data_IF_176498483102
#
_entry.id   IF_176498483102
#
_cell.length_a   1.000
_cell.length_b   1.000
_cell.length_c   1.000
_cell.angle_alpha   90.00
_cell.angle_beta   90.00
_cell.angle_gamma   90.00
#
_symmetry.space_group_name_H-M   'P 1'
#
loop_
_entity.id
_entity.type
_entity.pdbx_description
1 polymer ?
#
# COMPACT_ATOMS: atom_id res chain seq x y z
N UNK A 1 7.77 -7.30 60.13
CA UNK A 1 6.65 -8.02 59.12
C UNK A 1 6.80 -6.93 58.01
N UNK A 2 7.59 -6.99 57.07
CA UNK A 2 7.84 -6.15 55.88
C UNK A 2 6.59 -6.41 54.65
N UNK A 3 5.25 -6.35 54.51
CA UNK A 3 4.49 -6.67 53.73
C UNK A 3 5.35 -5.87 52.28
N UNK A 4 5.78 -7.25 51.18
CA UNK A 4 5.92 -6.10 50.09
C UNK A 4 4.81 -6.05 49.25
N UNK A 5 4.44 -4.90 48.42
CA UNK A 5 3.45 -4.47 47.40
C UNK A 5 4.15 -4.78 46.10
N UNK A 6 3.56 -5.78 45.34
CA UNK A 6 3.71 -5.66 44.51
C UNK A 6 3.00 -4.53 43.37
N UNK A 7 3.87 -4.01 42.90
CA UNK A 7 3.28 -2.83 41.88
C UNK A 7 2.68 -3.39 40.72
N UNK A 8 1.96 -3.04 40.99
CA UNK A 8 0.52 -3.62 39.22
C UNK A 8 0.71 -2.47 38.49
N UNK A 9 1.88 -2.74 36.82
CA UNK A 9 2.14 -2.77 35.94
C UNK A 9 1.14 -2.14 35.35
N UNK A 10 0.66 -1.30 35.58
CA UNK A 10 -0.19 -0.23 34.73
C UNK A 10 0.13 -0.61 33.17
N UNK A 11 -1.21 -0.64 32.73
CA UNK A 11 -0.30 0.04 30.62
C UNK A 11 -0.16 0.83 30.17
N UNK A 12 0.53 0.76 29.21
CA UNK A 12 1.42 1.97 28.90
C UNK A 12 0.39 3.49 28.22
N UNK A 13 0.00 4.59 29.74
CA UNK A 13 -0.49 5.46 29.22
C UNK A 13 0.08 6.62 28.60
N UNK A 14 0.33 6.83 27.21
CA UNK A 14 1.06 7.57 26.09
C UNK A 14 1.10 9.04 26.93
N UNK A 15 2.77 9.57 27.02
CA UNK A 15 3.08 10.38 27.91
C UNK A 15 4.02 11.71 27.25
N UNK A 16 2.69 12.75 27.68
CA UNK A 16 3.89 13.61 27.04
C UNK A 16 5.32 13.62 27.06
N UNK A 17 6.22 14.25 25.60
CA UNK A 17 7.69 13.64 25.64
C UNK A 17 8.19 14.87 25.06
N UNK A 18 9.27 15.46 25.90
CA UNK A 18 10.29 16.80 24.59
C UNK A 18 10.47 16.47 23.57
N UNK A 19 10.32 17.22 22.85
CA UNK A 19 10.70 17.19 21.31
C UNK A 19 12.23 16.37 21.46
N UNK A 20 13.45 17.71 22.17
CA UNK A 20 14.66 17.81 22.08
C UNK A 20 15.09 16.61 22.43
N UNK A 21 14.42 15.31 23.44
CA UNK A 21 15.00 13.82 23.49
C UNK A 21 14.60 13.52 23.42
N UNK A 22 13.13 13.76 22.57
CA UNK A 22 13.09 11.94 21.25
C UNK A 22 14.11 11.49 20.82
N UNK A 23 14.26 10.48 20.57
CA UNK A 23 14.57 9.98 19.62
C UNK A 23 13.77 9.48 18.70
N UNK A 24 14.34 10.56 17.67
CA UNK A 24 13.63 9.92 15.70
C UNK A 24 14.71 8.79 15.90
N UNK A 25 13.94 7.66 16.20
CA UNK A 25 14.25 6.61 15.03
C UNK A 25 14.21 7.17 13.53
N UNK A 26 15.75 7.65 13.05
CA UNK A 26 15.46 8.61 11.95
C UNK A 26 15.15 7.21 10.55
N UNK A 27 13.83 7.80 9.99
CA UNK A 27 13.12 6.80 8.48
C UNK A 27 13.49 5.50 8.57
N UNK A 28 12.63 4.91 9.18
CA UNK A 28 12.58 3.48 9.29
C UNK A 28 13.08 2.66 8.49
N UNK A 29 13.43 2.09 8.71
CA UNK A 29 14.45 0.51 7.82
C UNK A 29 12.96 1.09 6.35
N UNK A 30 13.62 1.53 5.27
CA UNK A 30 13.57 1.01 4.12
C UNK A 30 13.52 -0.84 3.37
N UNK A 31 12.50 -0.86 2.75
CA UNK A 31 12.26 -1.80 1.99
C UNK A 31 12.71 -1.16 0.41
N UNK A 32 13.46 -2.38 -0.08
CA UNK A 32 13.80 -1.97 -1.35
C UNK A 32 12.51 -2.67 -2.39
N UNK A 33 12.04 -1.77 -3.36
CA UNK A 33 11.21 -2.25 -4.18
C UNK A 33 11.51 -3.30 -5.27
N UNK A 34 13.51 -3.37 -5.41
CA UNK A 34 14.08 -3.90 -6.78
C UNK A 34 13.82 -3.26 -8.02
N UNK A 35 13.00 -1.40 -7.85
CA UNK A 35 13.25 -0.63 -8.94
C UNK A 35 13.47 0.17 -8.93
N UNK A 36 14.33 0.50 -9.46
CA UNK A 36 15.22 1.75 -9.47
C UNK A 36 14.40 3.42 -9.33
N UNK A 37 13.77 3.57 -10.55
CA UNK A 37 13.12 4.54 -10.72
C UNK A 37 11.57 4.59 -9.76
N UNK A 38 11.41 3.89 -9.12
CA UNK A 38 10.21 3.80 -7.81
C UNK A 38 11.00 4.21 -6.48
N UNK A 39 12.33 3.62 -6.32
CA UNK A 39 12.57 3.87 -4.95
C UNK A 39 13.20 5.33 -5.04
N UNK A 40 13.55 5.68 -6.08
CA UNK A 40 13.54 7.35 -6.39
C UNK A 40 12.92 8.09 -5.55
N UNK A 41 11.04 7.80 -6.30
CA UNK A 41 10.57 8.51 -6.65
C UNK A 41 10.13 8.62 -4.80
N UNK A 42 9.90 7.21 -4.43
CA UNK A 42 9.60 7.04 -2.78
C UNK A 42 10.16 7.55 -1.88
N UNK A 43 11.91 8.12 -2.17
CA UNK A 43 12.73 8.60 -1.84
C UNK A 43 13.63 7.40 -0.66
N UNK A 44 14.01 6.62 -1.53
CA UNK A 44 14.86 5.45 -1.07
C UNK A 44 14.41 4.16 -1.11
N UNK A 45 13.12 3.28 -1.05
CA UNK A 45 12.34 2.72 -0.93
C UNK A 45 10.69 2.83 0.14
N UNK A 46 10.61 1.91 0.39
CA UNK A 46 9.02 1.64 0.86
C UNK A 46 9.85 1.60 2.47
N UNK A 47 8.96 2.59 3.32
CA UNK A 47 9.03 2.74 4.42
C UNK A 47 7.94 1.95 5.25
N UNK A 48 8.53 0.99 6.42
CA UNK A 48 7.57 0.15 6.98
C UNK A 48 6.44 0.53 8.08
N UNK A 49 5.12 0.04 7.65
CA UNK A 49 4.09 0.66 8.65
C UNK A 49 3.11 1.73 7.73
N UNK A 50 4.01 2.24 6.54
CA UNK A 50 3.42 3.55 5.63
C UNK A 50 2.38 2.62 4.59
N UNK A 51 1.12 3.83 4.14
CA UNK A 51 0.36 3.76 2.76
C UNK A 51 0.57 5.15 1.99
N UNK A 52 0.98 4.01 1.21
CA UNK A 52 1.10 4.46 -0.14
C UNK A 52 0.26 4.79 -1.31
N UNK A 53 -0.38 5.65 -1.88
CA UNK A 53 -1.70 5.49 -2.66
C UNK A 53 -0.89 5.93 -4.00
N UNK A 54 -0.99 4.61 -4.85
CA UNK A 54 -0.73 4.57 -6.32
C UNK A 54 -2.53 5.13 -6.85
N UNK A 55 -1.89 6.02 -7.97
CA UNK A 55 -3.32 6.63 -8.63
C UNK A 55 -2.81 7.05 -10.19
N UNK A 56 -4.07 6.47 -11.21
CA UNK A 56 -3.73 7.01 -12.64
C UNK A 56 -4.88 6.24 -13.51
N UNK A 57 -5.16 6.64 -14.51
CA UNK A 57 -6.21 6.14 -15.63
C UNK A 57 -6.28 4.26 -15.19
N UNK A 58 -7.08 3.99 -15.77
CA UNK A 58 -7.00 2.65 -16.31
C UNK A 58 -6.49 2.19 -17.11
N UNK A 59 -5.75 1.43 -16.99
CA UNK A 59 -4.65 0.39 -17.83
C UNK A 59 -3.33 1.28 -18.28
N UNK A 60 -2.99 2.20 -17.62
CA UNK A 60 -1.71 3.04 -17.98
C UNK A 60 -0.66 2.15 -17.25
N UNK A 61 -0.20 1.04 -16.56
CA UNK A 61 0.46 0.53 -15.89
C UNK A 61 0.60 0.55 -14.45
N UNK A 62 -0.14 1.23 -13.81
CA UNK A 62 -0.18 0.74 -12.59
C UNK A 62 0.30 -0.52 -11.80
N UNK A 63 -0.62 -1.21 -12.45
CA UNK A 63 -0.63 -2.75 -11.92
C UNK A 63 0.75 -3.95 -12.66
N UNK A 64 1.17 -3.18 -13.77
CA UNK A 64 2.22 -3.60 -13.98
C UNK A 64 3.63 -3.37 -13.22
N UNK A 65 3.95 -2.16 -12.79
CA UNK A 65 4.80 -1.75 -11.81
C UNK A 65 4.76 -2.09 -10.29
N UNK A 66 3.22 -2.34 -9.92
CA UNK A 66 3.22 -2.91 -8.71
C UNK A 66 3.08 -4.41 -8.35
N UNK A 67 3.06 -4.63 -9.86
CA UNK A 67 3.90 -6.53 -9.49
C UNK A 67 5.05 -6.68 -9.98
N UNK A 68 5.59 -5.82 -10.29
CA UNK A 68 7.52 -5.94 -11.16
C UNK A 68 7.38 -6.19 -9.39
N UNK A 69 7.59 -4.79 -8.41
CA UNK A 69 7.83 -4.75 -6.82
C UNK A 69 7.25 -6.06 -6.09
N UNK A 70 6.11 -5.99 -6.13
CA UNK A 70 5.60 -7.32 -5.76
C UNK A 70 6.45 -8.63 -5.60
N UNK A 71 6.95 -8.65 -7.10
CA UNK A 71 7.54 -9.97 -7.63
C UNK A 71 9.12 -10.35 -6.68
N UNK A 72 9.49 -8.46 -6.75
CA UNK A 72 11.07 -9.08 -6.49
C UNK A 72 11.17 -8.40 -4.67
N UNK A 73 9.69 -8.22 -4.17
CA UNK A 73 10.12 -7.86 -2.87
C UNK A 73 9.67 -9.58 -2.47
N UNK A 74 9.07 -10.57 -2.96
CA UNK A 74 8.82 -11.45 -2.16
C UNK A 74 10.21 -12.68 -2.42
N UNK A 75 10.78 -11.90 -3.50
CA UNK A 75 12.40 -12.99 -4.11
C UNK A 75 13.46 -12.42 -2.75
N UNK A 76 13.10 -11.16 -2.45
CA UNK A 76 14.12 -10.14 -1.99
C UNK A 76 14.07 -9.97 0.05
N UNK A 77 13.09 -10.31 0.70
CA UNK A 77 12.24 -9.52 1.71
C UNK A 77 11.47 -10.50 2.36
N UNK A 78 10.86 -11.44 1.63
CA UNK A 78 9.21 -12.15 2.19
C UNK A 78 8.03 -12.32 1.90
N UNK A 79 7.30 -12.92 2.71
CA UNK A 79 5.64 -12.83 2.35
C UNK A 79 4.99 -11.35 1.37
N UNK A 80 4.54 -11.56 0.46
CA UNK A 80 3.92 -10.63 -0.12
C UNK A 80 2.53 -11.35 -0.51
N UNK A 81 1.42 -10.24 0.14
CA UNK A 81 0.27 -10.20 -0.55
C UNK A 81 -0.47 -9.29 -0.97
N UNK A 82 -0.83 -9.82 -2.74
CA UNK A 82 -1.93 -9.00 -3.37
C UNK A 82 -3.18 -9.54 -3.17
N UNK A 83 -3.74 -8.75 -2.92
CA UNK A 83 -5.41 -8.71 -2.76
C UNK A 83 -6.10 -7.18 -3.86
N UNK A 84 -6.92 -8.87 -4.54
CA UNK A 84 -7.86 -8.21 -5.76
C UNK A 84 -9.14 -8.40 -5.70
N UNK A 85 -10.07 -6.65 -5.86
CA UNK A 85 -11.31 -7.07 -5.93
C UNK A 85 -12.05 -7.65 -7.39
N UNK A 86 -11.49 -7.48 -8.01
CA UNK A 86 -11.79 -7.38 -10.07
C UNK A 86 -11.55 -8.73 -10.19
N UNK A 87 -9.99 -8.70 -10.30
CA UNK A 87 -9.33 -9.67 -11.02
C UNK A 87 -8.90 -11.03 -10.40
N UNK A 88 -9.70 -12.42 -10.94
CA UNK A 88 -9.13 -13.68 -10.70
C UNK A 88 -7.62 -14.28 -10.85
N UNK A 89 -7.52 -15.40 -10.06
CA UNK A 89 -6.02 -15.51 -9.42
C UNK A 89 -5.14 -16.23 -10.90
N UNK A 90 -6.24 -16.70 -11.61
CA UNK A 90 -5.36 -16.96 -13.09
C UNK A 90 -5.36 -15.97 -13.96
N UNK A 91 -6.07 -14.64 -13.65
CA UNK A 91 -5.77 -13.36 -14.70
C UNK A 91 -4.86 -12.76 -13.91
N UNK A 92 -4.45 -12.81 -12.65
CA UNK A 92 -3.05 -12.26 -12.34
C UNK A 92 -1.78 -12.69 -12.22
N UNK A 93 -1.88 -14.80 -12.64
CA UNK A 93 -1.09 -15.58 -12.23
C UNK A 93 -0.56 -14.92 -13.90
N UNK A 94 -1.39 -15.17 -14.93
CA UNK A 94 -0.85 -14.79 -16.41
C UNK A 94 -0.24 -13.57 -16.75
N UNK A 95 -0.17 -12.31 -15.62
CA UNK A 95 0.32 -10.97 -16.17
C UNK A 95 1.43 -11.40 -15.38
N UNK A 96 1.71 -11.77 -13.98
CA UNK A 96 2.95 -12.22 -12.92
C UNK A 96 3.89 -12.70 -13.94
N UNK A 97 3.38 -13.40 -14.74
CA UNK A 97 4.54 -14.69 -15.00
C UNK A 97 5.06 -14.00 -16.60
N UNK A 98 3.90 -12.94 -17.17
CA UNK A 98 4.85 -12.15 -17.89
C UNK A 98 5.61 -10.84 -17.79
N UNK A 99 5.44 -10.75 -16.39
CA UNK A 99 6.63 -9.60 -15.94
C UNK A 99 7.31 -10.39 -15.39
N UNK A 100 7.97 -11.52 -14.54
CA UNK A 100 8.62 -12.13 -14.07
C UNK A 100 8.34 -13.88 -13.88
N UNK A 101 9.42 -14.45 -14.85
CA UNK A 101 8.50 -15.81 -15.19
C UNK A 101 9.04 -16.50 -14.00
N UNK A 102 9.95 -15.97 -13.03
CA UNK A 102 10.48 -17.02 -12.28
C UNK A 102 9.81 -16.18 -10.58
N UNK A 103 8.58 -16.15 -10.47
CA UNK A 103 7.93 -16.14 -9.01
C UNK A 103 8.38 -16.83 -8.32
N UNK A 104 8.16 -15.93 -6.84
CA UNK A 104 8.92 -16.66 -5.60
C UNK A 104 7.57 -17.16 -4.85
N UNK A 105 7.72 -18.33 -4.15
CA UNK A 105 6.10 -18.74 -3.72
C UNK A 105 5.54 -17.80 -2.42
N UNK A 106 6.60 -17.20 -2.18
CA UNK A 106 6.50 -16.17 -1.02
C UNK A 106 5.39 -14.97 -1.99
N UNK A 107 4.88 -14.35 -2.83
CA UNK A 107 3.69 -14.20 -3.45
C UNK A 107 2.38 -14.54 -3.61
N UNK A 108 1.62 -14.01 -2.47
CA UNK A 108 0.42 -15.10 -2.25
C UNK A 108 -0.69 -13.98 -2.82
N UNK A 109 -1.96 -14.47 -3.22
CA UNK A 109 -3.09 -14.13 -4.26
C UNK A 109 -4.03 -13.97 -2.91
N UNK A 110 -4.88 -12.96 -3.21
CA UNK A 110 -6.11 -13.17 -2.40
C UNK A 110 -7.26 -12.42 -3.12
N UNK A 111 -8.52 -13.29 -3.63
CA UNK A 111 -9.37 -12.79 -4.19
C UNK A 111 -10.74 -12.62 -3.28
N UNK A 112 -10.63 -11.41 -2.68
CA UNK A 112 -11.48 -10.68 -1.12
C UNK A 112 -11.88 -8.80 -1.76
N UNK A 113 -12.99 -8.49 -1.29
CA UNK A 113 -13.58 -7.21 -1.26
C UNK A 113 -13.84 -6.88 0.27
N UNK A 114 -14.14 -7.63 0.97
CA UNK A 114 -14.49 -7.56 2.55
C UNK A 114 -13.37 -7.27 3.26
N UNK A 115 -12.96 -6.55 4.10
CA UNK A 115 -11.77 -5.74 4.41
C UNK A 115 -11.48 -6.38 5.87
N UNK A 116 -12.28 -6.90 6.69
CA UNK A 116 -12.32 -7.97 7.81
C UNK A 116 -11.41 -9.17 7.83
N UNK A 117 -12.26 -9.78 6.68
CA UNK A 117 -11.25 -11.47 5.74
C UNK A 117 -9.96 -10.45 5.04
N UNK A 118 -9.79 -9.59 5.08
CA UNK A 118 -8.58 -9.19 4.67
C UNK A 118 -7.43 -8.86 5.97
N UNK A 119 -7.85 -8.40 6.73
CA UNK A 119 -7.09 -7.70 7.96
C UNK A 119 -6.89 -9.65 8.39
N UNK A 120 -7.58 -10.71 8.15
CA UNK A 120 -7.27 -11.62 9.18
C UNK A 120 -6.63 -12.54 8.33
N UNK A 121 -6.44 -12.63 7.14
CA UNK A 121 -5.38 -13.71 6.27
C UNK A 121 -4.24 -12.41 6.45
N UNK A 122 -4.13 -11.02 6.59
CA UNK A 122 -3.37 -10.39 6.66
C UNK A 122 -2.20 -10.95 8.30
N UNK A 123 -3.05 -10.72 9.16
CA UNK A 123 -2.49 -11.32 10.43
C UNK A 123 -1.93 -12.48 10.24
N UNK A 124 -2.41 -13.81 9.53
CA UNK A 124 -2.10 -15.22 9.87
C UNK A 124 -0.61 -15.05 9.14
N UNK A 125 -0.83 -14.39 7.47
CA UNK A 125 0.56 -14.37 6.70
C UNK A 125 1.61 -13.82 7.13
N UNK A 126 1.36 -12.49 7.88
CA UNK A 126 2.23 -11.38 8.70
C UNK A 126 3.41 -11.05 7.45
N UNK A 127 2.45 -10.57 6.43
CA UNK A 127 3.45 -10.27 5.07
C UNK A 127 4.52 -9.00 5.23
N UNK A 128 5.44 -9.06 4.56
CA UNK A 128 6.67 -7.87 4.37
C UNK A 128 5.87 -6.87 3.73
N UNK A 129 4.67 -7.17 2.87
CA UNK A 129 4.41 -6.00 1.74
C UNK A 129 2.61 -6.53 1.49
N UNK A 130 1.89 -5.18 1.54
CA UNK A 130 0.76 -5.72 0.95
C UNK A 130 -0.12 -4.53 -0.03
N UNK A 131 -0.49 -5.43 -1.17
CA UNK A 131 -1.15 -4.24 -2.26
C UNK A 131 -2.60 -4.47 -2.04
N UNK A 132 -3.39 -3.49 -2.22
CA UNK A 132 -4.97 -3.51 -2.28
C UNK A 132 -5.33 -3.45 -3.67
N UNK A 133 -5.96 -3.71 -4.34
CA UNK A 133 -6.33 -3.38 -5.92
C UNK A 133 -7.87 -3.99 -6.22
N UNK A 134 -8.76 -2.75 -6.37
CA UNK A 134 -8.33 -1.74 -5.88
C UNK A 134 -9.34 -0.85 -4.78
N UNK A 135 -9.06 -0.11 -4.04
CA UNK A 135 -10.00 0.31 -2.62
C UNK A 135 -11.34 0.79 -3.09
N UNK A 136 -11.59 1.11 -3.92
CA UNK A 136 -13.34 1.58 -5.05
C UNK A 136 -13.37 0.38 -4.77
N UNK A 137 -12.84 -1.42 -4.75
CA UNK A 137 -13.86 -2.37 -4.93
C UNK A 137 -14.39 -3.09 -3.19
N UNK A 138 -13.29 -2.36 -2.44
CA UNK A 138 -13.37 -2.66 -1.08
C UNK A 138 -13.89 -1.96 -0.01
N UNK A 139 -15.11 -3.13 0.72
CA UNK A 139 -16.19 -2.33 2.01
C UNK A 139 -15.48 -3.23 3.40
N UNK A 140 -16.56 -2.67 4.42
CA UNK A 140 -16.42 -3.29 5.68
C UNK A 140 -17.88 -3.27 5.73
N UNK A 141 -18.59 -3.84 6.35
CA UNK A 141 -19.32 -4.74 7.04
C UNK A 141 -19.84 -3.47 8.66
N UNK A 142 -18.47 -2.58 9.11
CA UNK A 142 -19.05 -1.54 9.48
C UNK A 142 -20.01 -0.42 9.00
N UNK A 143 -20.46 -0.26 7.81
CA UNK A 143 -21.01 0.67 6.61
C UNK A 143 -21.38 0.22 5.74
N UNK A 144 -22.72 0.85 5.88
CA UNK A 144 -24.16 0.56 5.07
C UNK A 144 -24.12 0.85 3.76
N UNK A 145 -22.77 1.08 3.02
CA UNK A 145 -22.67 1.94 1.92
C UNK A 145 -22.01 1.20 0.87
N UNK A 146 -22.14 1.24 -0.32
CA UNK A 146 -21.92 0.33 -1.48
C UNK A 146 -20.40 0.79 -1.51
N UNK A 147 -19.68 -0.22 -2.12
CA UNK A 147 -18.13 -0.18 -2.45
C UNK A 147 -18.20 1.24 -3.53
N UNK A 148 -17.09 1.69 -3.38
CA UNK A 148 -16.74 2.27 -4.10
C UNK A 148 -17.23 4.23 -3.94
N UNK A 149 -18.12 3.99 -2.79
CA UNK A 149 -19.25 5.46 -2.03
C UNK A 149 -18.05 5.99 -1.36
N UNK A 150 -18.27 6.98 -1.34
CA UNK A 150 -17.16 7.89 -0.24
C UNK A 150 -16.95 7.74 1.06
N UNK A 151 -17.99 7.38 1.63
CA UNK A 151 -17.98 7.06 3.11
C UNK A 151 -17.27 5.17 3.25
N UNK A 152 -17.73 4.63 1.87
CA UNK A 152 -17.20 3.34 2.44
C UNK A 152 -15.39 3.18 2.56
N UNK A 153 -15.19 4.07 0.53
CA UNK A 153 -13.40 4.12 0.51
C UNK A 153 -12.81 4.64 1.55
N UNK A 154 -13.82 5.77 2.35
CA UNK A 154 -12.70 6.46 3.69
C UNK A 154 -12.68 5.19 4.86
N UNK A 155 -14.13 4.92 4.91
CA UNK A 155 -14.11 3.73 6.29
C UNK A 155 -12.62 2.72 5.64
N UNK A 156 -12.22 1.92 4.46
CA UNK A 156 -11.85 1.11 4.20
C UNK A 156 -10.51 1.49 4.62
N UNK A 157 -9.81 3.08 4.00
CA UNK A 157 -8.82 3.53 3.80
C UNK A 157 -7.95 3.99 5.50
N UNK A 158 -9.00 4.13 6.52
CA UNK A 158 -8.91 3.62 7.59
C UNK A 158 -8.80 2.99 8.24
N UNK A 159 -9.50 1.59 7.66
CA UNK A 159 -8.79 0.06 8.44
C UNK A 159 -7.51 -0.20 7.69
N UNK A 160 -7.16 -0.22 6.52
CA UNK A 160 -5.61 -0.20 5.82
C UNK A 160 -4.56 0.80 6.86
N UNK A 161 -4.84 1.93 7.12
CA UNK A 161 -3.97 2.58 8.17
C UNK A 161 -4.00 1.94 9.70
N UNK A 162 -4.96 1.70 9.99
CA UNK A 162 -5.01 0.95 10.97
C UNK A 162 -3.98 -0.42 11.12
N UNK A 163 -4.24 -1.51 10.08
CA UNK A 163 -3.34 -2.33 9.49
C UNK A 163 -2.15 -2.19 9.89
N UNK A 164 -1.52 -0.96 8.50
CA UNK A 164 0.19 -1.03 8.27
C UNK A 164 0.50 -0.75 9.68
N UNK A 165 -0.11 0.45 10.14
CA UNK A 165 0.11 1.26 11.21
C UNK A 165 0.67 0.08 12.83
N UNK A 166 -0.56 -0.83 13.11
CA UNK A 166 -0.48 -2.03 14.40
C UNK A 166 0.33 -3.38 13.81
N UNK A 167 0.36 -3.55 12.17
CA UNK A 167 1.31 -4.70 12.34
C UNK A 167 2.64 -4.50 11.42
N UNK A 168 2.55 -3.25 11.39
CA UNK A 168 4.09 -2.50 10.60
C UNK A 168 4.61 -3.32 9.18
N UNK A 169 3.45 -3.17 8.42
CA UNK A 169 3.21 -3.32 7.48
C UNK A 169 2.91 -2.28 5.93
N UNK A 170 4.14 -2.27 5.34
CA UNK A 170 3.89 -0.78 4.01
C UNK A 170 3.06 -1.55 3.12
N UNK A 171 1.93 -0.77 3.04
CA UNK A 171 0.53 -1.36 2.34
C UNK A 171 0.68 -0.01 1.32
N UNK A 172 0.27 -0.71 -0.60
CA UNK A 172 -0.07 0.01 -1.54
C UNK A 172 -1.61 -0.22 -1.45
N UNK A 173 -2.12 1.09 -1.80
CA UNK A 173 -3.55 1.46 -2.59
C UNK A 173 -3.01 1.28 -3.69
N UNK A 174 -4.34 1.05 -4.30
CA UNK A 174 -4.29 1.46 -5.99
C UNK A 174 -5.84 2.41 -5.76
N UNK A 175 -5.84 3.03 -6.93
CA UNK A 175 -7.08 3.95 -7.04
C UNK A 175 -7.15 4.00 -8.23
N UNK A 176 -8.36 3.98 -8.98
CA UNK A 176 -8.49 4.34 -10.57
C UNK A 176 -9.35 5.96 -10.61
N UNK A 177 -8.64 6.67 -11.24
CA UNK A 177 -9.14 7.68 -11.84
C UNK A 177 -10.62 7.38 -12.63
N UNK A 178 -11.75 8.38 -12.48
CA UNK A 178 -12.89 7.66 -12.79
C UNK A 178 -13.63 9.47 -13.63
N UNK A 179 -13.67 8.86 -15.09
CA UNK A 179 -14.15 9.65 -15.45
C UNK A 179 -15.69 9.99 -15.64
N UNK A 180 -16.54 9.47 -14.77
CA UNK A 180 -18.35 9.40 -14.54
C UNK A 180 -18.23 9.89 -13.29
N UNK A 181 -17.55 10.02 -11.99
CA UNK A 181 -17.89 10.40 -11.04
C UNK A 181 -18.97 9.71 -10.04
N UNK A 182 -19.05 8.40 -10.58
CA UNK A 182 -20.16 7.53 -9.73
C UNK A 182 -19.48 6.76 -8.98
N UNK A 183 -17.92 6.95 -8.88
CA UNK A 183 -16.94 6.28 -7.67
C UNK A 183 -16.50 7.43 -6.92
N UNK A 184 -16.38 7.10 -5.82
CA UNK A 184 -15.36 8.15 -5.16
C UNK A 184 -14.03 7.91 -5.81
N UNK A 185 -13.30 9.13 -6.28
CA UNK A 185 -11.33 8.96 -6.68
C UNK A 185 -10.91 9.19 -5.74
N UNK A 186 -9.58 9.15 -6.17
CA UNK A 186 -8.03 8.93 -5.15
C UNK A 186 -8.15 10.26 -3.87
N UNK A 187 -8.66 11.46 -3.88
CA UNK A 187 -8.70 12.49 -3.41
C UNK A 187 -9.40 12.31 -1.95
N UNK A 188 -10.20 11.13 -1.80
CA UNK A 188 -10.36 10.53 -0.97
C UNK A 188 -9.76 9.67 0.51
N UNK A 189 -9.00 9.28 -0.05
CA UNK A 189 -7.93 8.69 0.53
C UNK A 189 -6.55 9.18 0.74
N UNK A 190 -6.02 10.47 -0.02
CA UNK A 190 -5.08 11.41 -0.48
C UNK A 190 -4.80 11.99 1.33
N UNK A 191 -5.77 12.12 2.11
CA UNK A 191 -5.39 12.69 3.54
C UNK A 191 -4.82 11.93 4.86
N UNK A 192 -5.29 10.65 3.99
CA UNK A 192 -4.58 9.19 5.41
C UNK A 192 -3.56 8.75 5.14
N UNK A 193 -3.11 8.75 3.54
CA UNK A 193 -1.78 8.11 3.25
C UNK A 193 -0.78 8.69 3.39
N UNK A 194 0.41 8.32 3.24
CA UNK A 194 1.98 8.66 4.17
C UNK A 194 2.35 9.33 2.35
N UNK A 195 2.23 8.84 1.67
CA UNK A 195 2.60 9.23 0.25
C UNK A 195 1.67 8.82 -0.92
N UNK A 196 1.52 9.67 -1.78
CA UNK A 196 0.24 9.57 -2.89
C UNK A 196 1.37 9.85 -4.49
N UNK A 197 1.48 8.95 -5.56
CA UNK A 197 2.33 8.72 -6.50
C UNK A 197 1.23 8.76 -7.52
N UNK A 198 1.22 9.66 -8.42
CA UNK A 198 0.61 9.30 -10.03
C UNK A 198 1.23 8.90 -10.95
N UNK A 199 0.58 8.38 -11.54
CA UNK A 199 1.05 7.83 -13.32
C UNK A 199 0.71 8.33 -14.23
N UNK A 200 1.09 9.27 -15.14
CA UNK A 200 0.66 9.87 -16.20
C UNK A 200 1.38 9.31 -17.68
N UNK A 201 0.62 9.43 -18.41
CA UNK A 201 1.08 8.96 -19.88
C UNK A 201 0.30 8.88 -20.43
N UNK A 202 0.27 9.00 -22.12
CA UNK A 202 -0.97 8.72 -22.90
C UNK A 202 -0.04 7.14 -23.76
N UNK A 203 -1.78 6.87 -23.99
CA UNK A 203 -1.69 5.46 -24.56
C UNK A 203 -1.29 4.85 -25.56
N UNK A 204 -0.73 6.34 -26.56
CA UNK A 204 -0.21 6.43 -27.94
C UNK A 204 1.27 6.17 -27.72
N UNK A 205 2.02 6.48 -26.49
CA UNK A 205 3.27 6.50 -26.34
C UNK A 205 3.69 5.88 -25.11
N UNK A 206 4.60 5.15 -25.62
CA UNK A 206 5.45 4.04 -24.74
C UNK A 206 6.01 4.53 -23.61
N UNK A 207 6.24 6.03 -22.88
CA UNK A 207 6.79 6.63 -21.59
C UNK A 207 5.59 6.79 -20.62
N UNK A 208 5.48 7.11 -19.63
CA UNK A 208 5.02 6.43 -18.60
C UNK A 208 6.07 7.52 -17.63
N UNK A 209 5.37 8.54 -16.39
CA UNK A 209 5.98 9.47 -15.48
C UNK A 209 5.14 9.31 -14.22
N UNK A 210 6.03 8.61 -13.55
CA UNK A 210 5.55 8.96 -12.27
C UNK A 210 6.21 9.81 -10.96
N UNK A 211 4.98 10.39 -10.72
CA UNK A 211 5.30 11.58 -9.55
C UNK A 211 5.19 11.41 -8.27
N UNK A 212 5.54 12.15 -7.18
CA UNK A 212 4.62 11.28 -5.62
C UNK A 212 4.14 13.28 -5.77
N UNK A 213 2.88 13.29 -5.50
CA UNK A 213 1.93 14.47 -4.88
C UNK A 213 2.51 14.50 -3.87
N UNK A 214 2.70 13.49 -2.84
CA UNK A 214 2.72 13.81 -1.45
C UNK A 214 3.70 12.68 -1.01
N UNK A 215 4.79 12.97 0.20
CA UNK A 215 5.77 12.29 0.82
C UNK A 215 5.90 12.51 1.65
N UNK A 216 5.39 11.99 2.70
CA UNK A 216 5.81 12.54 4.36
C UNK A 216 7.55 11.93 5.02
N UNK A 217 8.01 10.61 4.10
CA UNK A 217 9.07 10.84 4.17
C UNK A 217 10.21 10.92 3.39
N UNK A 218 10.16 11.73 2.45
CA UNK A 218 11.24 12.51 1.49
C UNK A 218 10.27 13.40 0.50
N UNK A 219 11.44 13.93 -0.36
CA UNK A 219 11.06 14.96 -1.63
C UNK A 219 9.36 14.60 -2.59
N UNK A 220 9.16 15.21 -2.59
CA UNK A 220 7.86 15.26 -3.90
C UNK A 220 8.60 15.96 -5.78
N UNK A 221 9.60 16.13 -5.30
CA UNK A 221 10.87 16.55 -6.75
C UNK A 221 11.25 15.68 -7.53
N UNK A 222 11.15 14.20 -7.17
CA UNK A 222 11.69 13.56 -7.91
C UNK A 222 10.60 13.07 -8.86
N UNK A 223 11.02 12.24 -10.51
CA UNK A 223 9.99 11.61 -11.28
C UNK A 223 10.66 10.59 -11.54
N UNK A 224 10.24 9.39 -11.96
CA UNK A 224 10.52 8.56 -12.54
C UNK A 224 9.82 7.87 -13.45
N UNK A 225 11.02 7.54 -15.13
CA UNK A 225 10.24 7.36 -15.63
C UNK A 225 10.41 5.33 -16.66
N UNK A 226 9.52 5.42 -16.97
CA UNK A 226 9.23 3.92 -17.05
C UNK A 226 8.82 3.97 -18.29
N UNK A 227 9.32 3.27 -19.15
CA UNK A 227 8.60 2.31 -20.95
C UNK A 227 8.25 1.53 -20.90
N UNK A 228 6.81 1.30 -21.47
CA UNK A 228 5.76 0.31 -21.93
C UNK A 228 5.90 -0.52 -22.70
N UNK A 229 6.79 -1.41 -22.51
CA UNK A 229 7.18 -2.85 -23.51
C UNK A 229 5.84 -3.61 -24.02
N UNK A 230 5.56 -3.52 -24.94
CA UNK A 230 4.11 -4.18 -25.81
C UNK A 230 4.14 -5.86 -25.08
#
# INVERSE_FOLDING_TARGET
>A
DKRRRTGNKGEGRNRAESLATLKSDGHGERIDTGIGELNRVLGGGMVKGSLTLISGEPGIGKSTIIMQAAANIAKSAGVVLYVSGEESGEQIKMRADRICPDLSENLFFLAETNMENIAEVSRQLNPVFMIIDSIQTMYTEEMDSAPGSVSQVRACGNELMRIGKTENIPIFIVAHVTKSGELAGPKIVEHLVDCVLNLVGERSQELRILRALKNRFGTTSEIGAFEMAE
#
